data_IF_119799543747
#
_entry.id   IF_119799543747
#
_cell.length_a   1.000
_cell.length_b   1.000
_cell.length_c   1.000
_cell.angle_alpha   90.00
_cell.angle_beta   90.00
_cell.angle_gamma   90.00
#
_symmetry.space_group_name_H-M   'P 1'
#
loop_
_entity.id
_entity.type
_entity.pdbx_description
1 polymer ?
#
# COMPACT_ATOMS: atom_id res chain seq x y z
N UNK A 1 48.25 -45.92 -22.86
CA UNK A 1 46.88 -45.44 -21.61
C UNK A 1 46.71 -43.77 -21.58
N UNK A 2 47.45 -43.16 -21.36
CA UNK A 2 47.33 -41.84 -21.02
C UNK A 2 46.82 -40.57 -22.44
N UNK A 3 46.88 -41.25 -23.68
CA UNK A 3 45.77 -40.94 -24.40
C UNK A 3 44.38 -40.60 -24.26
N UNK A 4 43.78 -42.45 -24.10
CA UNK A 4 42.53 -42.65 -23.49
C UNK A 4 41.90 -41.85 -22.28
N UNK A 5 42.80 -41.64 -21.24
CA UNK A 5 42.50 -40.93 -19.66
C UNK A 5 42.58 -38.98 -20.01
N UNK A 6 42.97 -39.24 -21.07
CA UNK A 6 42.98 -37.18 -21.73
C UNK A 6 41.47 -37.21 -22.02
N UNK A 7 41.59 -38.01 -23.12
CA UNK A 7 40.22 -37.82 -24.17
C UNK A 7 38.91 -37.51 -22.86
N UNK A 8 38.48 -38.72 -21.96
CA UNK A 8 37.83 -38.92 -21.21
C UNK A 8 37.57 -37.93 -20.56
N UNK A 9 38.68 -37.29 -19.74
CA UNK A 9 38.93 -35.97 -19.02
C UNK A 9 38.46 -35.02 -19.48
N UNK A 10 38.48 -34.43 -21.42
CA UNK A 10 37.91 -33.53 -21.66
C UNK A 10 36.47 -33.62 -22.24
N UNK A 11 35.58 -34.99 -22.27
CA UNK A 11 34.70 -34.85 -22.41
C UNK A 11 33.85 -34.89 -21.13
N UNK A 12 34.02 -35.04 -19.99
CA UNK A 12 33.81 -35.01 -18.63
C UNK A 12 33.59 -33.21 -18.43
N UNK A 13 34.79 -32.71 -18.78
CA UNK A 13 34.84 -31.61 -18.52
C UNK A 13 34.02 -30.82 -19.20
N UNK A 14 33.69 -31.03 -20.85
CA UNK A 14 32.60 -30.74 -21.65
C UNK A 14 31.55 -31.13 -21.51
N UNK A 15 30.66 -32.18 -20.55
CA UNK A 15 29.75 -32.80 -20.08
C UNK A 15 29.40 -31.85 -19.13
N UNK A 16 30.14 -31.32 -17.70
CA UNK A 16 29.62 -30.88 -16.91
C UNK A 16 29.57 -29.29 -17.14
N UNK A 17 30.44 -28.41 -18.19
CA UNK A 17 30.21 -27.53 -18.65
C UNK A 17 28.63 -27.58 -19.30
N UNK A 18 28.40 -27.94 -20.35
CA UNK A 18 27.01 -28.34 -21.00
C UNK A 18 25.57 -28.41 -19.76
N UNK A 19 25.87 -29.43 -18.51
CA UNK A 19 24.89 -29.74 -17.88
C UNK A 19 25.11 -28.25 -17.13
N UNK A 20 26.28 -27.67 -16.71
CA UNK A 20 25.79 -26.31 -16.14
C UNK A 20 25.49 -25.29 -17.13
N UNK A 21 25.74 -24.95 -18.27
CA UNK A 21 25.04 -24.15 -19.15
C UNK A 21 23.92 -24.28 -19.10
N UNK A 22 22.53 -25.89 -18.91
CA UNK A 22 21.34 -25.70 -19.53
C UNK A 22 21.19 -25.58 -18.19
N UNK A 23 21.60 -25.64 -16.69
CA UNK A 23 21.00 -25.63 -15.60
C UNK A 23 20.71 -23.83 -15.07
N UNK A 24 21.75 -22.95 -15.88
CA UNK A 24 21.94 -21.83 -15.64
C UNK A 24 20.75 -21.53 -16.65
N UNK A 25 20.55 -21.79 -18.30
CA UNK A 25 19.90 -21.29 -18.90
C UNK A 25 18.23 -21.58 -18.07
N UNK A 26 17.94 -22.68 -17.60
CA UNK A 26 17.11 -22.50 -17.16
C UNK A 26 16.46 -21.66 -15.77
N UNK A 27 17.61 -21.58 -14.94
CA UNK A 27 18.11 -20.22 -13.79
C UNK A 27 17.14 -19.18 -14.02
N UNK A 28 18.07 -18.55 -15.27
CA UNK A 28 17.70 -17.22 -16.16
C UNK A 28 16.45 -17.04 -16.43
N UNK A 29 15.58 -18.39 -17.44
CA UNK A 29 14.40 -18.26 -17.39
C UNK A 29 13.08 -18.00 -16.47
N UNK A 30 13.43 -18.50 -15.57
CA UNK A 30 12.68 -18.73 -14.43
C UNK A 30 13.05 -17.03 -13.79
N UNK A 31 14.29 -16.59 -13.55
CA UNK A 31 14.75 -15.35 -12.98
C UNK A 31 14.12 -13.84 -13.93
N UNK A 32 14.11 -13.92 -15.01
CA UNK A 32 13.04 -13.09 -15.95
C UNK A 32 11.88 -13.48 -15.64
N UNK A 33 11.33 -14.77 -15.72
CA UNK A 33 9.63 -14.78 -15.44
C UNK A 33 9.29 -13.64 -14.33
N UNK A 34 10.30 -14.01 -13.20
CA UNK A 34 9.97 -13.62 -11.75
C UNK A 34 10.15 -12.07 -11.85
N UNK A 35 11.12 -11.82 -12.26
CA UNK A 35 11.33 -9.90 -12.38
C UNK A 35 10.70 -9.63 -13.23
N UNK A 36 9.24 -9.94 -14.45
CA UNK A 36 8.56 -9.29 -15.19
C UNK A 36 7.56 -9.83 -14.71
N UNK A 37 7.01 -10.28 -13.14
CA UNK A 37 5.79 -10.40 -12.59
C UNK A 37 5.99 -9.43 -11.33
N UNK A 38 7.05 -9.55 -11.24
CA UNK A 38 7.46 -8.58 -9.73
C UNK A 38 7.66 -6.94 -10.52
N UNK A 39 8.20 -6.37 -11.80
CA UNK A 39 7.33 -5.43 -11.88
C UNK A 39 5.86 -5.02 -12.13
N UNK A 40 5.43 -6.07 -12.76
CA UNK A 40 3.57 -6.02 -12.96
C UNK A 40 3.22 -5.89 -11.76
N UNK A 41 3.93 -6.54 -10.76
CA UNK A 41 3.52 -6.08 -8.89
C UNK A 41 3.36 -4.55 -8.63
N UNK A 42 4.55 -4.37 -8.81
CA UNK A 42 4.85 -2.96 -8.73
C UNK A 42 4.20 -2.01 -9.31
N UNK A 43 3.51 -2.10 -10.66
CA UNK A 43 2.75 -1.20 -11.30
C UNK A 43 1.51 -1.69 -10.77
N UNK A 44 1.06 -2.71 -10.24
CA UNK A 44 -0.16 -2.52 -9.74
C UNK A 44 -0.04 -2.15 -8.57
N UNK A 45 0.55 -2.29 -7.65
CA UNK A 45 0.95 -1.39 -5.78
C UNK A 45 0.88 -0.13 -6.08
N UNK A 46 1.77 0.47 -7.46
CA UNK A 46 1.30 2.07 -7.48
C UNK A 46 0.43 2.53 -8.04
N UNK A 47 -0.83 1.77 -8.69
CA UNK A 47 -1.68 2.45 -9.28
C UNK A 47 -2.47 2.57 -7.95
N UNK A 48 -2.32 0.76 -7.07
CA UNK A 48 -3.92 0.71 -6.20
C UNK A 48 -3.09 2.17 -4.95
N UNK A 49 -1.83 2.65 -4.53
CA UNK A 49 -1.36 3.19 -3.78
C UNK A 49 -1.93 4.82 -4.40
N UNK A 50 -1.77 4.92 -5.70
CA UNK A 50 -2.65 6.40 -6.56
C UNK A 50 -3.97 6.64 -6.09
N UNK A 51 -4.71 6.00 -6.41
CA UNK A 51 -6.27 5.66 -5.78
C UNK A 51 -6.36 5.65 -3.87
N UNK A 52 -5.51 4.82 -3.24
CA UNK A 52 -5.21 4.91 -2.00
C UNK A 52 -5.25 6.61 -1.48
N UNK A 53 -3.95 7.38 -2.27
CA UNK A 53 -3.97 8.73 -2.24
C UNK A 53 -5.49 9.69 -2.26
N UNK A 54 -6.04 8.89 -3.33
CA UNK A 54 -7.02 9.73 -3.78
C UNK A 54 -8.32 9.94 -2.97
N UNK A 55 -8.64 8.73 -2.19
CA UNK A 55 -9.56 8.31 -1.24
C UNK A 55 -8.81 9.02 -0.38
N UNK A 56 -8.06 8.79 0.38
CA UNK A 56 -7.64 9.67 1.74
C UNK A 56 -7.59 11.11 1.29
N UNK A 57 -7.59 12.19 0.06
CA UNK A 57 -8.14 13.54 0.15
C UNK A 57 -9.30 13.65 0.25
N UNK A 58 -10.28 12.97 -0.08
CA UNK A 58 -11.88 13.04 -0.77
C UNK A 58 -12.35 12.72 0.89
N UNK A 59 -11.44 11.79 1.35
CA UNK A 59 -12.12 11.90 3.13
C UNK A 59 -11.53 12.96 3.85
N UNK A 60 -10.30 13.42 3.32
CA UNK A 60 -10.09 14.73 4.74
C UNK A 60 -11.01 15.81 4.32
N UNK A 61 -11.53 15.89 3.21
CA UNK A 61 -12.47 16.89 2.09
C UNK A 61 -13.83 16.55 2.77
N UNK A 62 -14.13 15.67 3.32
CA UNK A 62 -15.35 15.35 3.98
C UNK A 62 -15.47 15.38 5.39
N UNK A 63 -14.40 15.25 5.77
CA UNK A 63 -13.65 15.71 7.61
C UNK A 63 -14.27 17.34 7.65
N UNK A 64 -13.31 17.42 6.89
CA UNK A 64 -13.56 19.15 6.82
C UNK A 64 -15.09 19.66 6.63
N UNK A 65 -15.90 19.21 5.57
CA UNK A 65 -17.37 20.07 5.98
C UNK A 65 -17.77 19.04 6.82
N UNK A 66 -17.64 17.63 7.60
CA UNK A 66 -18.48 17.64 8.61
C UNK A 66 -17.93 18.73 9.58
N UNK A 67 -16.77 18.91 9.71
CA UNK A 67 -16.67 19.89 11.00
C UNK A 67 -16.53 21.51 10.96
N UNK A 68 -17.19 21.63 9.57
CA UNK A 68 -18.15 23.32 9.66
C UNK A 68 -19.30 22.88 9.76
N UNK A 69 -20.02 22.13 9.24
CA UNK A 69 -21.25 21.61 9.64
C UNK A 69 -21.67 21.78 11.05
N UNK A 70 -20.52 21.31 12.00
CA UNK A 70 -20.61 21.09 13.46
C UNK A 70 -20.15 22.05 13.88
N UNK A 71 -19.71 23.36 13.51
CA UNK A 71 -19.64 24.11 14.19
C UNK A 71 -20.61 25.42 13.71
N UNK A 72 -21.69 25.19 12.71
CA UNK A 72 -23.06 25.95 12.20
C UNK A 72 -23.70 25.48 13.21
N UNK A 73 -23.92 24.03 13.38
CA UNK A 73 -24.64 23.09 14.47
C UNK A 73 -24.20 24.06 15.90
N UNK A 74 -23.11 24.25 16.63
CA UNK A 74 -23.24 24.51 17.59
C UNK A 74 -23.44 26.24 17.88
N UNK A 75 -23.31 27.14 16.49
CA UNK A 75 -23.71 28.30 16.54
C UNK A 75 -24.89 28.64 16.86
N UNK A 76 -25.79 27.61 16.08
CA UNK A 76 -27.26 27.38 16.07
C UNK A 76 -27.82 27.62 17.88
N UNK A 77 -26.99 26.35 18.34
CA UNK A 77 -27.51 25.90 19.30
C UNK A 77 -27.11 26.92 20.54
N UNK A 78 -25.93 27.96 20.13
CA UNK A 78 -25.66 28.40 21.39
C UNK A 78 -27.09 29.58 20.99
N UNK A 79 -26.85 30.10 20.05
CA UNK A 79 -28.11 31.49 19.54
C UNK A 79 -29.26 30.86 19.83
N UNK A 80 -29.70 29.16 19.91
CA UNK A 80 -31.18 29.09 20.67
C UNK A 80 -30.72 28.99 22.20
N UNK A 81 -29.77 28.75 22.79
CA UNK A 81 -29.88 29.05 24.85
C UNK A 81 -29.95 30.34 24.63
N UNK A 82 -29.45 31.14 24.13
CA UNK A 82 -29.84 32.81 24.22
C UNK A 82 -31.13 33.13 24.28
N UNK A 83 -31.67 32.70 22.86
CA UNK A 83 -33.40 33.03 23.22
C UNK A 83 -33.87 32.42 24.66
N UNK A 84 -33.96 30.90 24.45
CA UNK A 84 -34.44 30.30 26.21
C UNK A 84 -33.97 31.13 27.04
N UNK A 85 -32.87 31.48 27.18
CA UNK A 85 -32.81 32.40 28.31
C UNK A 85 -33.59 33.42 28.81
N UNK A 86 -33.49 34.32 27.87
CA UNK A 86 -34.49 35.66 27.31
C UNK A 86 -35.46 35.11 28.05
N UNK A 87 -36.33 34.13 27.02
CA UNK A 87 -38.08 33.61 27.61
C UNK A 87 -37.81 33.20 29.03
N UNK A 88 -37.33 32.51 29.54
CA UNK A 88 -37.06 32.05 31.10
C UNK A 88 -36.58 32.76 32.02
N UNK A 89 -36.50 34.20 31.76
CA UNK A 89 -36.38 34.96 32.96
C UNK A 89 -37.55 36.02 32.62
N UNK A 90 -38.55 35.93 32.28
CA UNK A 90 -39.91 36.32 32.22
C UNK A 90 -40.57 35.71 34.05
N UNK A 91 -40.37 37.01 34.69
CA UNK A 91 -41.39 36.44 35.84
C UNK A 91 -42.52 35.99 36.02
N UNK A 92 -43.01 34.92 35.66
CA UNK A 92 -44.38 34.86 35.23
C UNK A 92 -45.09 34.43 36.67
N UNK A 93 -44.49 34.14 37.29
CA UNK A 93 -45.18 34.16 38.91
C UNK A 93 -45.84 35.65 39.49
N UNK A 94 -45.28 36.60 39.05
CA UNK A 94 -45.38 37.99 39.43
C UNK A 94 -46.58 38.95 38.14
N UNK A 95 -46.27 37.78 36.63
CA UNK A 95 -47.27 38.05 36.27
C UNK A 95 -48.57 37.43 36.68
N UNK A 96 -48.98 36.31 36.98
CA UNK A 96 -50.02 35.57 37.20
C UNK A 96 -50.68 36.37 38.71
N UNK A 97 -49.96 36.81 39.90
CA UNK A 97 -50.21 37.37 40.84
C UNK A 97 -50.97 38.76 40.35
N UNK A 98 -50.60 39.58 39.30
CA UNK A 98 -50.95 41.22 39.10
C UNK A 98 -51.99 40.68 38.20
N UNK A 99 -52.13 39.81 37.41
CA UNK A 99 -53.69 39.51 36.12
C UNK A 99 -53.74 37.92 36.07
N UNK A 100 -55.05 38.19 36.95
CA UNK A 100 -55.45 36.77 36.34
C UNK A 100 -56.12 36.29 35.98
N UNK A 101 -56.55 36.81 34.75
CA UNK A 101 -56.66 36.69 33.82
C UNK A 101 -55.44 35.75 32.89
N UNK A 102 -54.28 35.95 33.02
CA UNK A 102 -53.39 36.00 31.78
C UNK A 102 -52.80 34.58 32.89
N UNK A 103 -53.04 33.59 33.31
CA UNK A 103 -52.69 32.68 34.21
C UNK A 103 -53.12 30.91 32.98
N UNK A 104 -53.71 31.63 31.92
CA UNK A 104 -54.16 30.81 30.53
C UNK A 104 -52.18 30.89 29.63
N UNK A 105 -52.09 32.08 29.38
CA UNK A 105 -50.57 32.41 29.11
C UNK A 105 -49.65 32.07 29.86
N UNK A 106 -49.70 32.11 31.14
CA UNK A 106 -48.18 31.71 31.61
C UNK A 106 -48.09 30.13 31.82
N UNK A 107 -48.75 29.60 31.81
CA UNK A 107 -48.99 28.09 31.29
C UNK A 107 -48.69 27.98 30.10
N UNK A 108 -48.94 28.30 29.12
CA UNK A 108 -48.30 28.15 27.98
C UNK A 108 -46.60 28.53 27.23
N UNK A 109 -46.48 30.04 28.39
CA UNK A 109 -45.08 30.01 28.76
C UNK A 109 -43.89 29.15 29.16
N UNK A 110 -44.79 28.58 30.24
CA UNK A 110 -43.80 27.30 30.99
C UNK A 110 -43.75 26.43 30.45
N UNK A 111 -44.63 25.90 29.74
CA UNK A 111 -44.30 25.04 28.25
C UNK A 111 -43.83 24.65 27.41
N UNK A 112 -43.36 26.07 27.38
CA UNK A 112 -42.46 26.56 25.79
C UNK A 112 -41.29 26.51 26.31
N UNK A 113 -41.36 26.55 27.83
CA UNK A 113 -39.91 26.57 28.41
C UNK A 113 -39.47 25.74 28.40
N UNK A 114 -40.06 24.34 28.92
CA UNK A 114 -39.79 23.09 29.25
C UNK A 114 -39.58 22.35 28.05
N UNK A 115 -39.87 22.47 27.37
CA UNK A 115 -39.54 22.11 25.61
C UNK A 115 -38.17 22.69 24.94
N UNK A 116 -38.26 24.07 25.20
CA UNK A 116 -37.21 24.56 24.74
C UNK A 116 -35.81 24.17 25.53
N UNK A 117 -36.10 23.52 26.90
CA UNK A 117 -35.01 23.01 27.58
C UNK A 117 -34.87 21.68 26.73
N UNK A 118 -35.72 20.96 26.65
CA UNK A 118 -35.78 19.57 25.72
C UNK A 118 -34.75 19.49 24.91
N UNK A 119 -35.33 20.70 23.78
CA UNK A 119 -34.43 20.44 22.37
C UNK A 119 -33.01 20.77 22.57
N UNK A 120 -33.08 21.90 23.43
CA UNK A 120 -31.45 22.40 23.75
C UNK A 120 -30.72 21.25 24.41
N UNK A 121 -30.82 20.68 25.30
CA UNK A 121 -30.46 18.99 25.73
C UNK A 121 -30.21 18.21 24.71
N UNK A 122 -31.15 17.76 23.43
CA UNK A 122 -31.15 17.11 22.44
C UNK A 122 -30.03 17.68 21.31
N UNK A 123 -30.31 19.36 21.29
CA UNK A 123 -28.93 19.57 20.31
C UNK A 123 -27.21 19.87 20.96
N UNK A 124 -27.19 19.47 22.15
CA UNK A 124 -26.25 19.46 22.70
C UNK A 124 -25.91 18.19 22.80
N UNK A 125 -26.60 16.78 22.83
CA UNK A 125 -26.23 15.63 22.61
C UNK A 125 -25.94 15.31 20.96
N UNK A 126 -26.40 16.44 19.99
CA UNK A 126 -26.28 15.92 18.93
C UNK A 126 -24.81 16.61 18.57
N UNK A 127 -24.54 17.90 19.04
CA UNK A 127 -23.05 18.21 19.17
C UNK A 127 -21.94 17.31 19.68
N UNK A 128 -22.28 16.60 20.53
CA UNK A 128 -21.63 15.73 21.52
C UNK A 128 -21.06 14.42 20.54
N UNK A 129 -22.27 14.49 20.09
CA UNK A 129 -22.44 13.34 18.57
C UNK A 129 -21.58 13.64 17.45
N UNK A 130 -21.46 14.74 17.11
CA UNK A 130 -20.31 15.50 15.86
C UNK A 130 -19.68 15.67 16.28
N UNK A 131 -19.34 15.49 17.53
CA UNK A 131 -17.42 15.92 17.93
C UNK A 131 -16.86 14.70 17.85
N UNK A 132 -17.70 13.28 18.64
CA UNK A 132 -17.01 12.11 18.20
C UNK A 132 -16.97 10.89 17.50
N UNK A 133 -17.71 11.61 15.88
CA UNK A 133 -17.77 11.50 14.69
C UNK A 133 -16.69 12.43 14.08
N UNK A 134 -16.78 13.24 14.46
CA UNK A 134 -14.80 14.27 13.86
C UNK A 134 -13.67 13.33 14.45
N UNK A 135 -13.80 13.27 15.70
CA UNK A 135 -12.29 12.91 16.49
C UNK A 135 -12.06 11.22 15.65
N UNK A 136 -13.62 10.67 15.44
CA UNK A 136 -13.32 9.04 14.97
C UNK A 136 -12.99 9.06 13.14
N UNK A 137 -13.21 10.62 12.39
CA UNK A 137 -12.75 10.34 11.22
C UNK A 137 -11.45 11.07 11.24
N UNK A 138 -10.70 11.67 12.02
CA UNK A 138 -9.38 11.92 12.25
C UNK A 138 -8.13 10.69 12.65
N UNK A 139 -8.96 9.89 13.18
CA UNK A 139 -7.83 8.75 13.43
C UNK A 139 -8.07 7.77 12.15
N UNK A 140 -8.87 7.70 11.90
CA UNK A 140 -9.32 7.18 10.21
C UNK A 140 -8.23 7.54 9.26
N UNK A 141 -8.16 9.00 9.00
CA UNK A 141 -7.43 9.98 8.39
C UNK A 141 -5.78 9.46 8.72
N UNK A 142 -5.55 9.39 9.79
CA UNK A 142 -4.02 9.43 10.60
C UNK A 142 -3.83 8.33 10.43
N UNK A 143 -4.64 6.65 10.22
CA UNK A 143 -4.29 5.45 10.48
C UNK A 143 -4.35 5.25 8.41
N UNK A 144 -5.17 6.03 7.65
CA UNK A 144 -4.52 6.01 6.12
C UNK A 144 -3.44 6.56 5.74
N UNK A 145 -2.97 7.58 6.15
CA UNK A 145 -1.67 8.38 6.32
C UNK A 145 -0.71 6.85 6.40
N UNK A 146 -0.72 6.33 7.68
CA UNK A 146 0.50 5.64 7.69
C UNK A 146 0.09 4.48 7.03
N UNK A 147 -0.74 3.87 6.12
CA UNK A 147 -1.03 2.96 5.46
C UNK A 147 -0.41 3.32 4.21
N UNK A 148 -0.23 4.69 3.69
CA UNK A 148 0.00 5.37 2.44
C UNK A 148 1.63 5.42 2.60
N UNK A 149 2.03 5.23 3.65
CA UNK A 149 3.47 5.61 4.19
C UNK A 149 4.14 4.21 3.81
N UNK A 150 3.13 3.49 4.63
CA UNK A 150 3.88 1.89 4.56
C UNK A 150 3.98 1.55 3.18
N UNK A 151 2.72 1.83 2.03
CA UNK A 151 2.93 1.74 0.82
C UNK A 151 4.12 1.62 -0.04
N UNK A 152 3.89 2.92 0.30
CA UNK A 152 5.66 3.47 -0.41
C UNK A 152 7.02 2.89 -0.34
N UNK A 153 7.14 2.68 1.20
CA UNK A 153 8.23 2.07 1.88
C UNK A 153 8.25 0.68 0.79
N UNK A 154 7.50 0.20 1.03
CA UNK A 154 7.10 -1.68 0.34
C UNK A 154 7.54 -1.21 -1.13
N UNK A 155 7.06 -0.40 -1.68
CA UNK A 155 7.00 0.05 -3.31
C UNK A 155 8.56 0.20 -3.52
N UNK A 156 9.56 1.01 -2.80
CA UNK A 156 10.34 1.10 -2.84
C UNK A 156 11.39 0.17 -2.76
N UNK A 157 11.54 -0.93 -1.70
CA UNK A 157 12.06 -1.64 -1.11
C UNK A 157 12.00 -2.81 -2.69
N UNK A 158 10.64 -2.91 -2.81
CA UNK A 158 10.28 -4.05 -4.17
C UNK A 158 11.42 -3.45 -5.49
N UNK A 159 11.27 -1.69 -5.86
CA UNK A 159 11.84 -1.49 -6.83
C UNK A 159 13.56 -2.32 -6.75
N UNK A 160 14.26 -1.73 -5.39
CA UNK A 160 15.60 -2.29 -5.23
C UNK A 160 15.68 -3.74 -5.43
N UNK A 161 14.61 -4.73 -5.01
CA UNK A 161 14.84 -6.02 -5.14
C UNK A 161 14.69 -6.33 -5.82
N UNK A 162 13.89 -5.44 -7.48
CA UNK A 162 13.98 -6.27 -9.01
C UNK A 162 15.22 -5.53 -9.44
N UNK A 163 15.85 -4.13 -8.85
CA UNK A 163 17.19 -3.72 -9.48
C UNK A 163 18.35 -5.23 -9.05
N UNK A 164 18.22 -5.25 -8.06
CA UNK A 164 19.00 -6.76 -7.45
C UNK A 164 19.39 -7.68 -8.19
N UNK A 165 17.85 -8.00 -8.38
CA UNK A 165 17.68 -9.16 -9.28
C UNK A 165 18.07 -9.02 -10.74
N UNK A 166 17.80 -7.88 -11.23
CA UNK A 166 18.15 -7.82 -12.64
C UNK A 166 19.86 -7.58 -12.69
N UNK A 167 20.63 -7.46 -11.61
CA UNK A 167 21.99 -7.42 -11.63
C UNK A 167 22.61 -9.19 -11.27
N UNK A 168 21.69 -9.36 -10.50
CA UNK A 168 22.67 -11.02 -10.24
C UNK A 168 22.16 -11.66 -11.51
N UNK A 169 20.95 -11.40 -12.55
CA UNK A 169 20.44 -11.90 -13.85
C UNK A 169 21.80 -11.79 -15.16
N UNK A 170 22.01 -10.58 -15.49
CA UNK A 170 23.19 -10.47 -15.81
C UNK A 170 24.57 -11.01 -15.94
N UNK A 171 24.67 -11.22 -14.27
CA UNK A 171 25.95 -12.25 -13.60
C UNK A 171 25.86 -12.86 -14.27
N UNK A 172 24.79 -14.04 -13.93
CA UNK A 172 24.23 -15.34 -14.29
C UNK A 172 24.61 -15.54 -16.08
N UNK A 173 23.77 -14.71 -16.97
CA UNK A 173 24.21 -14.69 -18.37
C UNK A 173 25.72 -14.18 -18.49
N UNK A 174 26.81 -13.70 -18.15
CA UNK A 174 28.13 -14.02 -17.96
C UNK A 174 28.45 -15.18 -17.67
N UNK A 175 28.04 -15.94 -16.83
CA UNK A 175 28.68 -17.50 -16.48
C UNK A 175 28.19 -18.21 -17.26
N UNK A 176 27.01 -18.18 -17.80
CA UNK A 176 26.25 -18.96 -18.46
C UNK A 176 27.17 -19.00 -20.10
N UNK A 177 27.08 -17.94 -20.41
CA UNK A 177 27.83 -17.79 -21.86
C UNK A 177 29.58 -18.61 -21.73
N UNK A 178 30.18 -17.87 -20.37
CA UNK A 178 31.37 -18.66 -20.37
C UNK A 178 31.30 -20.14 -20.18
N UNK A 179 30.59 -20.78 -19.70
CA UNK A 179 30.21 -21.69 -19.98
C UNK A 179 30.01 -22.76 -21.23
N UNK A 180 29.21 -21.79 -22.01
CA UNK A 180 28.64 -22.42 -23.61
C UNK A 180 30.29 -22.48 -24.36
N UNK A 181 31.02 -21.26 -23.92
CA UNK A 181 32.22 -21.35 -24.49
C UNK A 181 32.87 -22.43 -24.48
N UNK A 182 33.46 -22.85 -23.12
CA UNK A 182 34.11 -24.09 -22.29
C UNK A 182 34.05 -25.02 -23.17
N UNK A 183 32.37 -25.75 -23.09
CA UNK A 183 31.81 -27.04 -23.45
C UNK A 183 32.13 -27.11 -25.02
N UNK A 184 32.05 -25.49 -25.94
CA UNK A 184 32.74 -25.69 -27.44
C UNK A 184 34.06 -25.67 -27.52
N UNK A 185 35.05 -25.20 -26.49
CA UNK A 185 36.12 -25.52 -26.51
C UNK A 185 36.68 -26.64 -26.34
N UNK A 186 36.38 -27.42 -25.15
CA UNK A 186 36.47 -28.82 -24.87
C UNK A 186 36.15 -29.90 -25.77
N UNK A 187 34.94 -29.67 -26.50
CA UNK A 187 34.27 -30.35 -27.44
C UNK A 187 35.44 -30.46 -28.93
N UNK A 188 35.34 -29.34 -28.87
CA UNK A 188 36.40 -29.34 -30.41
C UNK A 188 37.91 -29.35 -30.24
N UNK A 189 39.10 -29.69 -28.50
CA UNK A 189 40.01 -30.30 -28.48
C UNK A 189 39.69 -31.31 -28.18
N UNK A 190 38.75 -32.03 -28.08
CA UNK A 190 38.60 -33.11 -27.75
C UNK A 190 38.65 -34.33 -29.38
N UNK A 191 37.86 -33.54 -30.32
CA UNK A 191 37.85 -33.90 -32.01
C UNK A 191 39.01 -33.56 -32.26
N UNK A 192 39.89 -32.56 -31.94
CA UNK A 192 41.48 -32.36 -32.87
C UNK A 192 42.34 -33.42 -32.30
N UNK A 193 42.56 -33.41 -31.06
CA UNK A 193 43.35 -34.38 -30.08
C UNK A 193 43.04 -36.08 -30.94
N UNK A 194 41.54 -36.42 -31.21
CA UNK A 194 41.42 -38.11 -31.82
C UNK A 194 42.24 -37.72 -32.91
N UNK A 195 41.76 -36.85 -34.30
CA UNK A 195 42.29 -36.81 -35.17
C UNK A 195 43.66 -36.88 -35.39
N UNK A 196 44.24 -35.87 -34.86
CA UNK A 196 45.74 -36.24 -34.28
C UNK A 196 46.45 -37.15 -34.09
N UNK A 197 46.23 -37.63 -33.12
CA UNK A 197 46.62 -39.57 -32.95
C UNK A 197 45.86 -40.35 -33.11
N UNK A 198 44.82 -40.55 -34.37
CA UNK A 198 44.70 -41.61 -35.16
C UNK A 198 45.41 -40.67 -36.04
N UNK A 199 45.80 -39.82 -36.73
CA UNK A 199 46.89 -39.70 -37.82
C UNK A 199 48.22 -40.10 -37.11
N UNK A 200 49.11 -39.93 -36.51
CA UNK A 200 49.79 -39.88 -35.85
C UNK A 200 50.04 -41.76 -35.31
N UNK A 201 49.12 -42.55 -35.35
CA UNK A 201 48.87 -44.16 -35.07
C UNK A 201 49.39 -44.52 -36.38
N UNK A 202 48.60 -43.82 -38.06
CA UNK A 202 48.67 -44.62 -39.21
C UNK A 202 49.77 -44.05 -39.70
N UNK A 203 50.59 -43.06 -39.21
CA UNK A 203 52.22 -42.95 -39.90
C UNK A 203 52.87 -43.84 -39.37
N UNK A 204 52.83 -44.56 -37.89
CA UNK A 204 53.40 -45.48 -37.35
C UNK A 204 53.57 -47.09 -37.17
N UNK A 205 51.96 -47.54 -38.30
CA UNK A 205 51.83 -48.92 -38.09
C UNK A 205 52.11 -49.17 -40.20
#
# INVERSE_FOLDING_TARGET
MIKRLTLLLLMLLAMGSFSGYLYLNNQIEIGEAKIAEGQKSIGAGEKALSAGKQRLRAGKQKLQAGKQQLQIGKQKLAAGKKQYQIVRAIPLGAVSNLLPEATPLTGIVEHKIREGGKQIAHGEKQVAYGEKQVAHGEKQIAAGEQKIRAGELRLKSGKIAIAQGIAKLEEAKKIRDALAISAAFFTFLTIVLAIFWRRKRALRS
#
